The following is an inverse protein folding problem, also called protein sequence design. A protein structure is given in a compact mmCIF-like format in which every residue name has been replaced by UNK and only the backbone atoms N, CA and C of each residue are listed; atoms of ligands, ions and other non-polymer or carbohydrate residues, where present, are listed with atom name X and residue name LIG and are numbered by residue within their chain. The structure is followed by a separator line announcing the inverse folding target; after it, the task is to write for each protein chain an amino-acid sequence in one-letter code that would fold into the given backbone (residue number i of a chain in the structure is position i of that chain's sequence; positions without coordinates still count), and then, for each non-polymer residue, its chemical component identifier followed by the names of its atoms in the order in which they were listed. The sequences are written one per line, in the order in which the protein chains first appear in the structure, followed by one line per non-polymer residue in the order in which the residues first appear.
data_IF_080976788115
#
_entry.id   IF_080976788115
#
_cell.length_a   1.000
_cell.length_b   1.000
_cell.length_c   1.000
_cell.angle_alpha   90.00
_cell.angle_beta   90.00
_cell.angle_gamma   90.00
#
_symmetry.space_group_name_H-M   'P 1'
#
loop_
_entity.id
_entity.type
_entity.pdbx_description
1 polymer ?
#
# COMPACT_ATOMS: atom_id res chain seq x y z
N UNK A 1 13.93 21.66 24.89
CA UNK A 1 13.18 20.56 25.07
C UNK A 1 11.85 20.91 24.99
N UNK A 2 11.55 21.24 23.43
CA UNK A 2 10.07 21.46 22.96
C UNK A 2 9.21 20.79 23.67
N UNK A 3 8.09 21.32 24.89
CA UNK A 3 6.95 20.16 25.23
C UNK A 3 6.07 21.38 25.26
N UNK A 4 5.33 21.23 24.49
CA UNK A 4 3.85 21.40 24.03
C UNK A 4 3.85 20.45 22.58
N UNK A 5 2.06 20.43 22.16
CA UNK A 5 1.32 19.52 21.72
C UNK A 5 1.77 20.19 19.83
N UNK A 6 3.40 20.11 19.39
CA UNK A 6 3.59 20.78 18.30
C UNK A 6 2.61 19.80 16.93
N UNK A 7 1.88 20.09 15.55
CA UNK A 7 1.68 19.25 14.97
C UNK A 7 2.52 18.80 14.21
N UNK A 8 3.12 17.68 13.65
CA UNK A 8 3.84 16.83 12.87
C UNK A 8 4.18 17.68 11.74
N UNK A 9 5.60 17.40 11.02
CA UNK A 9 5.80 18.02 9.87
C UNK A 9 5.09 18.58 8.83
N UNK A 10 4.08 17.13 8.33
CA UNK A 10 3.32 17.09 7.03
C UNK A 10 2.08 17.70 7.68
N UNK A 11 2.02 17.74 8.90
CA UNK A 11 0.36 18.60 9.47
C UNK A 11 0.63 20.02 9.57
N UNK A 12 1.59 20.12 9.96
CA UNK A 12 2.10 21.85 9.80
C UNK A 12 2.25 22.58 8.73
N UNK A 13 2.15 22.12 7.75
CA UNK A 13 2.53 22.37 6.43
C UNK A 13 1.86 22.39 5.41
N UNK A 14 1.40 23.72 4.47
CA UNK A 14 0.50 23.12 3.59
C UNK A 14 1.26 23.35 2.24
N UNK A 15 0.62 22.56 0.79
CA UNK A 15 1.11 22.82 -0.15
C UNK A 15 0.56 23.98 -1.08
N UNK A 16 0.97 25.05 -1.32
CA UNK A 16 0.77 26.02 -2.06
C UNK A 16 1.14 25.99 -4.12
N UNK A 17 0.84 25.74 -4.89
CA UNK A 17 0.94 26.29 -6.08
C UNK A 17 2.08 27.06 -6.61
N UNK A 18 2.87 26.71 -6.83
CA UNK A 18 3.61 28.02 -7.60
C UNK A 18 3.35 28.44 -8.51
N UNK A 19 2.10 27.48 -9.31
CA UNK A 19 1.73 28.24 -10.93
C UNK A 19 0.60 27.91 -10.64
N UNK A 20 0.10 29.16 -11.63
CA UNK A 20 -1.74 28.61 -11.69
C UNK A 20 -2.02 27.89 -12.65
N UNK A 21 -3.47 27.03 -12.39
CA UNK A 21 -4.07 26.23 -13.63
C UNK A 21 -3.54 25.00 -13.14
N UNK A 22 -3.60 24.15 -14.63
CA UNK A 22 -2.86 22.29 -14.34
C UNK A 22 -1.44 22.29 -14.88
N UNK A 23 -0.52 23.81 -14.67
CA UNK A 23 0.72 23.33 -14.76
C UNK A 23 1.39 22.76 -13.87
N UNK A 24 1.48 22.70 -12.41
CA UNK A 24 1.92 22.40 -11.42
C UNK A 24 1.81 20.73 -11.40
N UNK A 25 0.13 20.12 -12.22
CA UNK A 25 0.54 18.73 -11.86
C UNK A 25 0.99 18.08 -13.06
N UNK A 26 0.70 18.94 -14.19
CA UNK A 26 2.12 18.59 -15.16
C UNK A 26 3.04 18.58 -15.33
N UNK A 27 4.04 19.55 -14.61
CA UNK A 27 5.43 19.69 -14.31
C UNK A 27 6.17 18.22 -13.22
N UNK A 28 5.08 18.03 -12.21
CA UNK A 28 5.28 16.83 -11.33
C UNK A 28 5.15 15.36 -11.74
N UNK A 29 3.92 15.60 -12.81
CA UNK A 29 3.99 13.96 -13.72
C UNK A 29 4.81 13.77 -14.22
N UNK A 30 5.80 15.03 -15.29
CA UNK A 30 7.01 14.91 -15.94
C UNK A 30 8.19 14.38 -15.38
N UNK A 31 8.03 15.18 -14.19
CA UNK A 31 9.36 14.67 -13.06
C UNK A 31 8.93 12.94 -12.62
N UNK A 32 8.06 13.05 -12.35
CA UNK A 32 7.35 11.71 -11.44
C UNK A 32 7.97 10.69 -12.68
N UNK A 33 6.91 10.73 -13.88
CA UNK A 33 7.80 9.78 -14.94
C UNK A 33 8.95 9.82 -15.31
N UNK A 34 9.81 10.38 -15.37
CA UNK A 34 10.86 10.67 -15.72
C UNK A 34 12.12 9.77 -14.60
N UNK A 35 12.03 10.19 -12.86
CA UNK A 35 12.54 9.85 -11.99
C UNK A 35 12.06 8.07 -11.90
N UNK A 36 10.77 8.10 -12.05
CA UNK A 36 10.40 6.29 -12.52
C UNK A 36 11.17 5.67 -13.60
N UNK A 37 10.78 6.40 -14.61
CA UNK A 37 12.02 5.28 -16.03
C UNK A 37 13.22 5.21 -15.83
N UNK A 38 13.62 6.54 -15.57
CA UNK A 38 15.67 6.29 -14.80
C UNK A 38 15.94 4.85 -13.61
N UNK A 39 14.88 5.48 -12.40
CA UNK A 39 15.30 4.55 -11.79
C UNK A 39 14.78 3.02 -12.03
N UNK A 40 13.70 2.70 -12.73
CA UNK A 40 13.58 1.74 -12.77
C UNK A 40 14.65 1.07 -13.98
N UNK A 41 14.83 1.50 -14.88
CA UNK A 41 15.93 0.97 -15.61
C UNK A 41 17.12 0.71 -14.67
N UNK A 42 17.91 1.70 -13.83
CA UNK A 42 18.31 1.43 -13.00
C UNK A 42 18.76 0.00 -12.24
N UNK A 43 17.58 -0.05 -11.59
CA UNK A 43 17.24 -0.85 -10.21
C UNK A 43 16.04 -2.12 -10.81
N UNK A 44 15.43 -1.92 -11.66
CA UNK A 44 14.36 -3.51 -11.65
C UNK A 44 14.06 -3.81 -13.35
N UNK A 45 14.35 -2.96 -14.16
CA UNK A 45 14.03 -3.53 -15.79
C UNK A 45 14.95 -4.84 -15.86
N UNK A 46 14.47 -6.05 -16.30
CA UNK A 46 15.08 -7.16 -16.47
C UNK A 46 16.27 -6.84 -17.52
N UNK A 47 16.20 -5.64 -18.58
CA UNK A 47 17.21 -4.97 -19.45
C UNK A 47 18.14 -4.09 -18.81
N UNK A 48 17.79 -3.46 -17.81
CA UNK A 48 18.37 -2.93 -17.35
C UNK A 48 20.05 -3.41 -16.15
N UNK A 49 20.55 -2.38 -15.54
CA UNK A 49 21.93 -2.64 -14.78
C UNK A 49 21.55 -3.26 -14.09
N UNK A 50 21.17 -3.38 -12.25
CA UNK A 50 20.64 -4.06 -11.50
C UNK A 50 20.10 -5.24 -11.90
N UNK A 51 18.66 -5.51 -12.66
CA UNK A 51 17.99 -6.21 -12.97
C UNK A 51 17.48 -7.16 -11.87
N UNK A 52 16.96 -6.29 -10.77
CA UNK A 52 16.45 -6.94 -9.58
C UNK A 52 14.79 -7.40 -9.59
N UNK A 53 14.60 -7.08 -10.77
CA UNK A 53 12.85 -7.85 -10.61
C UNK A 53 13.02 -9.09 -10.45
N UNK A 54 13.39 -10.00 -10.93
CA UNK A 54 13.94 -11.81 -10.55
C UNK A 54 15.20 -12.01 -10.30
N UNK A 55 15.08 -12.87 -9.20
CA UNK A 55 14.00 -13.34 -7.94
C UNK A 55 14.02 -12.31 -7.44
N UNK A 56 12.69 -12.19 -6.87
CA UNK A 56 11.87 -11.25 -6.08
C UNK A 56 12.49 -10.19 -4.94
N UNK A 57 13.86 -10.10 -5.23
CA UNK A 57 14.62 -9.14 -4.58
C UNK A 57 14.51 -7.45 -5.07
N UNK A 58 13.83 -7.57 -6.30
CA UNK A 58 13.44 -6.07 -6.53
C UNK A 58 12.11 -5.56 -5.79
N UNK A 59 11.45 -6.66 -5.49
CA UNK A 59 10.14 -6.57 -5.02
C UNK A 59 10.39 -5.97 -3.55
N UNK A 60 11.04 -7.06 -2.42
CA UNK A 60 11.41 -6.80 -1.24
C UNK A 60 12.26 -5.48 -0.92
N UNK A 61 12.80 -5.04 -1.87
CA UNK A 61 13.46 -3.84 -1.56
C UNK A 61 12.32 -2.42 -1.90
N UNK A 62 11.36 -2.95 -3.05
CA UNK A 62 10.40 -1.50 -3.42
C UNK A 62 9.22 -1.85 -2.25
N UNK A 63 8.91 -3.21 -1.58
CA UNK A 63 8.32 -2.98 -0.14
C UNK A 63 8.78 -2.01 1.19
N UNK A 64 10.13 -3.04 1.29
CA UNK A 64 10.43 -2.52 1.86
C UNK A 64 10.79 -0.74 2.31
N UNK A 65 11.32 0.05 1.26
CA UNK A 65 11.14 1.17 0.96
C UNK A 65 9.90 2.01 1.42
N UNK A 66 8.65 1.37 1.19
CA UNK A 66 7.48 1.79 1.16
C UNK A 66 7.42 2.00 2.63
N UNK A 67 8.09 0.88 3.66
CA UNK A 67 7.56 0.64 5.02
C UNK A 67 8.70 2.18 5.39
N UNK A 68 9.94 1.93 5.23
CA UNK A 68 10.67 3.05 5.53
C UNK A 68 10.16 4.52 5.35
N UNK A 69 9.27 4.70 4.25
CA UNK A 69 8.83 6.26 3.95
C UNK A 69 7.60 6.66 4.96
N UNK A 70 7.14 5.41 4.85
CA UNK A 70 5.67 5.50 6.26
C UNK A 70 6.65 5.67 7.65
N UNK A 71 7.41 5.07 7.86
CA UNK A 71 8.24 5.49 9.33
C UNK A 71 8.73 6.74 9.63
N UNK A 72 9.55 7.07 8.34
CA UNK A 72 10.02 8.34 8.74
C UNK A 72 8.95 9.61 8.78
N UNK A 73 8.44 9.25 7.80
CA UNK A 73 6.95 10.44 7.61
C UNK A 73 6.05 10.81 8.81
N UNK A 74 5.39 8.99 9.36
CA UNK A 74 4.09 9.16 9.50
C UNK A 74 4.42 8.87 11.23
N UNK A 75 5.39 7.81 11.24
CA UNK A 75 5.95 7.42 12.83
C UNK A 75 6.83 7.88 13.68
N UNK A 76 8.39 8.61 13.00
CA UNK A 76 9.17 9.18 13.60
C UNK A 76 9.02 10.74 13.23
N UNK A 77 8.17 11.19 12.40
CA UNK A 77 8.12 12.08 12.27
C UNK A 77 9.41 13.02 11.89
N UNK A 78 9.82 12.54 10.46
CA UNK A 78 11.45 13.35 10.45
C UNK A 78 12.69 12.85 11.19
N UNK A 79 12.10 12.31 12.80
CA UNK A 79 13.60 12.17 13.38
C UNK A 79 14.57 11.73 12.84
N UNK A 80 15.86 11.55 13.05
CA UNK A 80 16.71 12.34 13.74
C UNK A 80 16.67 13.96 13.14
N UNK A 81 15.97 14.30 11.53
CA UNK A 81 16.37 15.73 11.32
C UNK A 81 15.44 16.68 12.33
N UNK A 82 16.43 17.94 12.31
CA UNK A 82 15.41 18.98 13.11
C UNK A 82 14.40 19.85 12.34
N UNK A 83 13.14 19.81 12.93
CA UNK A 83 12.65 20.43 12.62
C UNK A 83 12.82 21.96 11.39
N UNK A 84 13.87 22.58 12.41
CA UNK A 84 13.75 23.56 11.37
C UNK A 84 14.96 23.51 9.91
N UNK A 85 16.05 22.68 10.16
CA UNK A 85 16.26 22.01 8.72
C UNK A 85 15.20 21.59 7.72
N UNK A 86 14.18 20.66 7.95
CA UNK A 86 12.93 20.65 7.14
C UNK A 86 12.31 21.70 6.59
N UNK A 87 11.97 23.13 7.12
CA UNK A 87 11.77 23.59 7.06
C UNK A 87 12.06 24.97 5.98
N UNK A 88 13.53 24.63 6.03
CA UNK A 88 14.26 25.71 5.47
C UNK A 88 15.61 24.99 3.91
N UNK A 89 15.05 24.13 4.48
CA UNK A 89 15.87 23.20 3.51
C UNK A 89 15.36 23.03 2.02
N UNK A 90 16.32 23.43 0.70
CA UNK A 90 15.90 23.19 -0.77
C UNK A 90 15.20 21.89 -0.74
N UNK A 91 13.83 21.68 -1.26
CA UNK A 91 13.32 20.53 -1.15
C UNK A 91 14.06 19.00 -2.08
N UNK A 92 14.47 19.58 -3.28
CA UNK A 92 15.97 19.17 -3.66
C UNK A 92 16.63 17.81 -2.87
N UNK A 93 17.21 19.09 -2.09
CA UNK A 93 18.41 19.07 -1.10
C UNK A 93 17.72 17.54 -0.42
N UNK A 94 16.70 18.11 0.09
CA UNK A 94 15.69 17.53 1.62
C UNK A 94 15.54 16.04 0.93
N UNK A 95 14.67 15.88 -0.12
CA UNK A 95 14.57 14.79 -0.85
C UNK A 95 15.36 13.76 -1.50
N UNK A 96 17.20 14.08 -1.48
CA UNK A 96 18.30 13.15 -1.69
C UNK A 96 18.68 12.79 -0.43
N UNK A 97 18.55 13.65 0.72
CA UNK A 97 19.09 13.20 1.63
C UNK A 97 18.20 12.44 2.92
N UNK A 98 16.82 12.79 2.39
CA UNK A 98 15.98 11.66 3.43
C UNK A 98 15.81 10.63 2.16
N UNK A 99 15.84 10.34 1.58
CA UNK A 99 15.34 9.38 0.66
C UNK A 99 16.95 8.46 0.81
N UNK A 100 18.01 9.02 1.03
CA UNK A 100 19.33 8.27 0.87
C UNK A 100 19.57 7.33 2.31
N UNK A 101 18.91 8.35 3.59
CA UNK A 101 18.59 7.94 4.77
C UNK A 101 17.80 6.52 4.64
N UNK A 102 16.50 7.12 3.82
CA UNK A 102 15.68 5.84 3.99
C UNK A 102 16.30 4.50 3.17
N UNK A 103 16.83 4.62 2.35
CA UNK A 103 17.38 3.37 1.39
C UNK A 103 18.56 3.09 2.90
N UNK A 104 19.28 3.67 3.23
CA UNK A 104 20.43 2.93 4.66
C UNK A 104 19.45 2.56 5.59
N UNK A 105 18.69 2.70 6.12
CA UNK A 105 17.52 2.33 7.08
C UNK A 105 17.00 0.91 6.59
N UNK A 106 16.27 1.09 5.01
CA UNK A 106 16.22 -0.25 4.36
C UNK A 106 17.01 -1.45 4.70
N UNK A 107 18.29 -1.21 3.81
CA UNK A 107 19.58 -2.06 4.03
C UNK A 107 19.62 -2.31 5.32
N UNK A 108 19.99 -1.75 6.34
CA UNK A 108 19.82 -2.13 7.98
C UNK A 108 18.43 -3.29 8.25
N UNK A 109 17.86 -2.69 7.90
CA UNK A 109 16.35 -3.27 8.30
C UNK A 109 16.45 -4.80 7.56
N UNK A 110 16.64 -4.96 6.08
CA UNK A 110 16.94 -6.09 5.47
C UNK A 110 18.06 -7.15 5.62
N UNK A 111 19.34 -6.44 5.67
CA UNK A 111 20.40 -6.89 5.60
C UNK A 111 20.93 -7.16 6.85
N UNK A 112 20.84 -6.23 7.87
CA UNK A 112 21.02 -6.56 9.17
C UNK A 112 20.19 -7.22 9.75
N UNK A 113 19.10 -6.72 9.80
CA UNK A 113 18.15 -7.40 10.62
C UNK A 113 17.54 -8.60 10.55
N UNK A 114 17.30 -8.44 9.52
CA UNK A 114 16.43 -10.04 8.81
C UNK A 114 17.12 -10.94 8.35
N UNK A 115 18.19 -10.31 7.38
CA UNK A 115 19.10 -12.07 6.83
C UNK A 115 20.22 -12.52 7.67
N UNK A 116 21.07 -11.27 8.24
CA UNK A 116 22.17 -11.86 9.33
C UNK A 116 21.53 -11.68 10.40
N UNK A 117 20.88 -11.46 11.38
CA UNK A 117 20.01 -11.26 12.22
C UNK A 117 19.32 -12.58 12.66
N UNK A 118 18.34 -12.35 12.12
CA UNK A 118 16.77 -13.41 12.05
C UNK A 118 17.45 -14.40 11.25
N UNK A 119 18.12 -14.50 9.96
CA UNK A 119 18.39 -15.51 9.23
C UNK A 119 19.41 -16.15 9.32
N UNK A 120 20.40 -15.44 9.95
CA UNK A 120 21.64 -16.65 10.32
C UNK A 120 21.24 -17.52 11.32
N UNK A 121 20.66 -16.64 12.42
CA UNK A 121 20.77 -16.92 13.70
C UNK A 121 19.24 -18.00 14.42
N UNK A 122 18.16 -17.36 13.51
CA UNK A 122 16.78 -18.26 13.76
C UNK A 122 16.20 -19.06 13.05
N UNK A 123 15.84 -18.37 11.99
CA UNK A 123 14.92 -18.50 10.68
C UNK A 123 16.05 -18.77 9.65
N UNK A 124 16.27 -20.52 9.07
CA UNK A 124 16.81 -20.16 8.05
C UNK A 124 16.97 -19.81 6.77
N UNK A 125 15.16 -20.10 6.39
CA UNK A 125 14.73 -19.52 4.82
C UNK A 125 14.39 -17.71 4.74
N UNK A 126 15.19 -17.69 6.19
CA UNK A 126 15.14 -15.82 5.58
C UNK A 126 16.62 -15.64 5.25
N UNK A 127 17.55 -16.35 5.24
CA UNK A 127 19.31 -16.10 5.10
C UNK A 127 19.55 -16.92 3.44
N UNK A 128 19.34 -16.41 2.17
CA UNK A 128 20.07 -17.07 1.09
C UNK A 128 21.22 -18.35 1.41
N UNK A 129 21.86 -17.21 2.37
CA UNK A 129 23.38 -17.59 2.60
C UNK A 129 23.52 -19.48 3.48
N UNK A 130 22.61 -19.19 4.17
CA UNK A 130 22.08 -20.36 4.92
C UNK A 130 21.42 -21.32 4.26
N UNK A 131 20.13 -20.94 3.51
CA UNK A 131 19.65 -22.18 2.32
C UNK A 131 20.55 -22.56 1.46
N UNK A 132 21.45 -22.20 1.07
CA UNK A 132 22.81 -22.11 -0.01
C UNK A 132 23.30 -23.30 0.40
N UNK A 133 24.03 -23.11 1.50
CA UNK A 133 24.50 -24.22 2.70
C UNK A 133 23.78 -25.15 2.75
N UNK A 134 22.68 -25.27 2.84
CA UNK A 134 21.79 -26.68 3.13
C UNK A 134 21.31 -27.33 1.64
N UNK A 135 22.09 -26.63 0.32
CA UNK A 135 22.04 -27.53 -1.29
C UNK A 135 21.01 -27.06 -1.67
N UNK A 136 20.19 -25.59 -1.03
CA UNK A 136 19.73 -25.32 -2.21
C UNK A 136 20.07 -24.27 -2.83
N UNK A 137 19.44 -24.14 -4.54
CA UNK A 137 20.68 -23.55 -5.76
C UNK A 137 20.55 -21.95 -5.44
N UNK A 138 21.03 -20.93 -5.71
CA UNK A 138 21.48 -19.55 -5.03
C UNK A 138 19.99 -19.06 -6.05
N UNK A 139 19.52 -19.29 -6.87
CA UNK A 139 18.39 -18.67 -7.27
C UNK A 139 17.15 -18.73 -6.36
N UNK A 140 17.05 -20.43 -6.31
CA UNK A 140 15.95 -20.36 -4.99
C UNK A 140 16.09 -19.79 -3.91
N UNK A 141 17.61 -19.49 -3.03
CA UNK A 141 17.80 -19.18 -1.98
C UNK A 141 17.42 -17.63 -1.89
N UNK A 142 17.79 -17.21 -3.27
CA UNK A 142 17.67 -15.63 -2.74
C UNK A 142 16.09 -15.33 -3.04
N UNK A 143 15.01 -16.43 -3.95
CA UNK A 143 13.55 -16.45 -4.33
C UNK A 143 13.02 -16.50 -2.93
N UNK A 144 13.29 -17.66 -2.14
CA UNK A 144 12.40 -17.50 -0.66
C UNK A 144 13.31 -16.97 0.15
N UNK A 145 14.08 -16.57 0.53
CA UNK A 145 14.42 -15.72 1.35
C UNK A 145 13.95 -14.72 1.36
N UNK A 146 13.99 -13.61 -0.20
CA UNK A 146 12.99 -12.44 -0.17
C UNK A 146 11.81 -12.46 -0.09
N UNK A 147 11.32 -13.41 -0.34
CA UNK A 147 9.36 -13.66 -0.58
C UNK A 147 9.39 -13.96 1.14
N UNK A 148 10.10 -14.37 1.82
CA UNK A 148 9.23 -14.60 3.67
C UNK A 148 10.22 -12.76 3.55
N UNK A 149 11.01 -12.20 3.81
CA UNK A 149 11.39 -10.98 4.08
C UNK A 149 10.36 -9.85 3.57
N UNK A 150 9.75 -10.13 2.25
CA UNK A 150 8.85 -9.13 1.43
C UNK A 150 7.66 -9.30 1.96
N UNK A 151 6.76 -11.20 2.58
CA UNK A 151 5.80 -10.86 3.79
C UNK A 151 5.81 -10.31 4.54
N UNK A 152 6.93 -9.93 5.19
CA UNK A 152 6.94 -9.50 6.13
C UNK A 152 6.72 -8.01 6.18
N UNK A 153 7.41 -7.69 4.84
CA UNK A 153 7.06 -5.98 4.84
C UNK A 153 5.57 -5.67 4.22
N UNK A 154 4.52 -7.15 3.40
CA UNK A 154 3.10 -6.33 3.58
C UNK A 154 2.20 -6.52 4.35
N UNK A 155 3.04 -7.23 5.53
CA UNK A 155 1.95 -7.10 6.91
C UNK A 155 2.33 -5.36 7.61
N UNK A 156 3.61 -5.13 7.61
CA UNK A 156 4.13 -3.75 8.46
C UNK A 156 2.88 -2.57 7.20
N UNK A 157 2.71 -3.04 6.09
CA UNK A 157 2.49 -1.69 5.61
C UNK A 157 1.04 -1.14 5.34
N UNK A 158 0.26 -1.99 6.05
CA UNK A 158 -1.26 -1.83 6.68
C UNK A 158 -1.04 -1.59 8.11
N UNK A 159 0.24 -2.11 8.74
CA UNK A 159 -0.24 -1.93 10.25
C UNK A 159 0.32 -1.35 11.14
N UNK A 160 1.69 -0.14 10.22
CA UNK A 160 2.03 0.97 10.74
C UNK A 160 1.38 1.88 10.22
N UNK A 161 1.17 2.76 9.25
CA UNK A 161 -0.02 3.65 8.71
C UNK A 161 -1.23 3.34 9.86
N UNK A 162 -2.20 1.73 9.90
CA UNK A 162 -3.14 1.48 10.39
C UNK A 162 -3.10 2.10 12.45
N UNK A 163 -2.08 2.12 12.72
CA UNK A 163 -1.62 2.79 13.93
C UNK A 163 -1.93 3.93 14.19
N UNK A 164 -1.22 5.06 13.47
CA UNK A 164 -1.29 6.43 13.14
C UNK A 164 -2.72 6.74 12.79
N UNK A 165 -3.29 6.65 11.86
CA UNK A 165 -4.67 7.07 10.76
C UNK A 165 -5.66 6.07 11.65
N UNK A 166 -5.65 4.94 11.97
CA UNK A 166 -6.87 4.42 13.20
C UNK A 166 -6.76 4.69 14.47
N UNK A 167 -5.32 4.22 14.78
CA UNK A 167 -6.01 4.24 16.06
C UNK A 167 -5.29 5.30 17.17
N UNK A 168 -4.86 6.56 15.74
CA UNK A 168 -4.83 7.83 16.18
C UNK A 168 -3.07 8.00 17.30
N UNK A 169 -2.05 7.31 16.76
CA UNK A 169 -0.65 7.28 17.87
C UNK A 169 -1.13 6.79 19.08
N UNK A 170 -2.52 6.11 19.84
CA UNK A 170 -2.91 6.01 20.78
C UNK A 170 -1.77 4.50 21.12
N UNK A 171 -1.30 4.24 22.85
CA UNK A 171 -1.48 5.05 23.50
C UNK A 171 -0.30 5.99 23.88
N UNK A 172 0.40 6.34 22.76
CA UNK A 172 1.70 7.11 22.79
C UNK A 172 1.90 7.80 22.13
N UNK A 173 0.30 8.69 21.55
CA UNK A 173 0.46 10.04 21.01
C UNK A 173 0.97 11.17 21.75
N UNK A 174 0.99 11.30 23.26
CA UNK A 174 1.60 12.36 23.80
C UNK A 174 3.03 12.15 24.40
N UNK A 175 3.98 10.70 23.69
CA UNK A 175 5.61 10.79 23.99
C UNK A 175 6.01 11.61 22.78
N UNK A 176 6.99 12.16 23.36
CA UNK A 176 8.23 13.20 22.38
C UNK A 176 8.74 12.02 20.97
N UNK A 177 9.51 12.32 20.19
CA UNK A 177 10.01 12.35 19.28
C UNK A 177 11.76 11.59 20.17
N UNK A 178 12.29 10.89 20.29
CA UNK A 178 11.90 8.87 19.52
C UNK A 178 11.42 8.42 19.85
N UNK A 179 11.18 8.56 21.20
CA UNK A 179 10.25 7.67 22.00
C UNK A 179 9.09 7.32 21.69
N UNK A 180 8.42 7.83 21.17
CA UNK A 180 7.00 7.70 20.44
C UNK A 180 6.79 6.66 19.50
N UNK A 181 7.63 7.42 18.26
CA UNK A 181 8.55 6.32 16.83
C UNK A 181 8.59 4.77 17.36
N UNK A 182 9.94 5.13 17.78
CA UNK A 182 10.21 3.70 18.97
C UNK A 182 9.37 2.90 19.09
N UNK A 183 8.40 3.35 20.31
CA UNK A 183 7.31 2.03 20.26
C UNK A 183 6.24 1.96 20.13
N UNK A 184 5.55 2.70 19.03
CA UNK A 184 4.69 2.64 18.13
C UNK A 184 5.78 1.44 17.20
N UNK A 185 6.91 1.73 16.71
CA UNK A 185 7.45 0.90 15.55
C UNK A 185 7.44 -0.80 16.13
N UNK A 186 8.17 -0.43 17.27
CA UNK A 186 8.25 -1.38 18.06
C UNK A 186 7.48 -2.64 18.70
N UNK A 187 5.83 -2.03 19.14
CA UNK A 187 5.00 -2.89 18.68
C UNK A 187 4.21 -3.30 17.45
N UNK A 188 4.09 -2.22 16.93
CA UNK A 188 3.68 -2.74 14.91
C UNK A 188 4.34 -3.59 14.68
N UNK A 189 5.86 -3.52 15.03
CA UNK A 189 6.69 -4.75 14.73
C UNK A 189 6.17 -6.50 15.35
N UNK A 190 6.36 -6.23 16.55
CA UNK A 190 5.73 -7.47 17.43
C UNK A 190 4.34 -7.97 16.70
N UNK A 191 3.40 -7.22 16.83
CA UNK A 191 2.17 -7.95 15.91
C UNK A 191 2.53 -8.44 14.60
N UNK A 192 3.39 -7.69 13.43
CA UNK A 192 3.46 -7.94 12.74
C UNK A 192 4.33 -8.97 12.29
N UNK A 193 5.23 -9.48 13.50
CA UNK A 193 5.80 -11.03 14.01
C UNK A 193 4.47 -12.18 13.95
N UNK A 194 3.70 -11.57 14.86
CA UNK A 194 2.80 -12.69 15.38
C UNK A 194 1.61 -12.93 13.98
N UNK A 195 1.43 -11.83 13.60
CA UNK A 195 0.62 -12.07 12.23
C UNK A 195 1.09 -12.75 11.14
N UNK A 196 2.27 -12.48 10.91
CA UNK A 196 3.73 -13.53 9.94
C UNK A 196 3.57 -14.91 10.07
N UNK A 197 3.45 -15.45 11.88
CA UNK A 197 3.28 -16.87 11.86
C UNK A 197 1.90 -17.27 11.87
N UNK A 198 0.92 -16.69 11.62
CA UNK A 198 -0.40 -17.04 11.68
C UNK A 198 -0.68 -17.04 9.92
N UNK A 199 -0.20 -16.56 9.12
CA UNK A 199 -0.51 -16.26 7.80
C UNK A 199 0.37 -16.44 6.58
N UNK A 200 1.95 -16.51 6.89
CA UNK A 200 2.80 -16.59 5.91
C UNK A 200 3.84 -17.71 6.26
N UNK A 201 3.96 -18.13 7.56
CA UNK A 201 4.54 -18.97 8.13
C UNK A 201 4.82 -20.44 7.98
N UNK A 202 3.64 -20.94 7.51
CA UNK A 202 2.69 -21.83 6.99
C UNK A 202 3.33 -22.34 5.24
N UNK A 203 2.70 -21.23 4.60
CA UNK A 203 3.44 -21.11 3.04
C UNK A 203 4.79 -21.08 3.01
N UNK A 204 5.51 -20.70 4.08
CA UNK A 204 7.03 -20.75 3.71
C UNK A 204 7.36 -22.26 4.20
N UNK A 205 7.27 -23.04 5.07
CA UNK A 205 7.26 -24.07 5.71
C UNK A 205 7.00 -25.35 4.55
N UNK A 206 5.82 -25.06 3.70
CA UNK A 206 5.56 -26.05 2.59
C UNK A 206 7.00 -25.57 1.51
N UNK A 207 7.47 -24.71 1.11
CA UNK A 207 8.42 -24.62 -0.09
C UNK A 207 9.45 -25.62 0.34
N UNK A 208 9.95 -26.30 1.56
CA UNK A 208 10.59 -27.32 1.74
C UNK A 208 10.16 -28.45 1.65
N UNK A 209 11.18 -29.58 1.31
CA UNK A 209 10.61 -31.03 0.89
C UNK A 209 11.71 -31.68 2.16
N UNK A 210 11.22 -32.57 3.51
CA UNK A 210 9.79 -32.63 3.47
C UNK A 210 9.68 -31.24 4.19
N UNK A 211 8.28 -30.66 3.74
CA UNK A 211 6.85 -29.77 4.92
C UNK A 211 7.69 -30.12 6.09
N UNK A 212 8.06 -28.38 6.43
CA UNK A 212 8.25 -28.12 8.10
C UNK A 212 7.50 -28.36 9.01
N UNK A 213 6.86 -29.80 9.41
CA UNK A 213 5.75 -29.90 9.60
C UNK A 213 5.80 -29.36 11.45
N UNK A 214 6.79 -29.92 12.21
CA UNK A 214 6.86 -29.46 13.50
C UNK A 214 6.75 -28.01 13.66
N UNK A 215 7.31 -27.18 12.91
CA UNK A 215 7.09 -25.56 13.46
C UNK A 215 5.87 -24.72 12.71
N UNK A 216 5.59 -25.86 11.73
CA UNK A 216 4.43 -24.96 11.22
C UNK A 216 2.81 -25.51 10.92
N UNK A 217 1.79 -25.18 10.68
CA UNK A 217 0.73 -25.68 10.32
C UNK A 217 0.51 -26.25 8.80
N UNK A 218 0.96 -27.32 8.28
CA UNK A 218 1.10 -27.58 7.05
C UNK A 218 -0.16 -29.02 6.52
N UNK A 219 -0.89 -28.54 5.71
CA UNK A 219 -0.82 -27.22 4.57
C UNK A 219 -1.51 -26.42 5.97
N UNK A 220 -1.23 -24.74 5.49
CA UNK A 220 -2.19 -23.61 6.08
C UNK A 220 -3.70 -23.86 6.33
N UNK A 221 -4.16 -23.21 6.98
CA UNK A 221 -5.53 -23.61 7.84
C UNK A 221 -6.60 -23.07 6.25
N UNK A 222 -6.34 -21.84 5.41
CA UNK A 222 -7.08 -21.41 4.68
C UNK A 222 -6.97 -22.44 3.23
N UNK A 223 -6.15 -23.29 3.34
CA UNK A 223 -6.52 -24.26 1.97
C UNK A 223 -7.50 -24.72 1.35
N UNK A 224 -8.27 -25.22 2.31
CA UNK A 224 -9.90 -25.57 1.94
C UNK A 224 -10.86 -24.43 1.39
N UNK A 225 -10.81 -23.39 2.22
CA UNK A 225 -11.55 -22.29 1.55
C UNK A 225 -10.56 -21.37 0.10
N UNK A 226 -9.53 -21.20 0.54
CA UNK A 226 -8.98 -20.43 -0.41
C UNK A 226 -8.46 -20.78 -1.51
N UNK A 227 -8.77 -22.61 -2.00
CA UNK A 227 -8.25 -23.63 -2.71
C UNK A 227 -6.70 -23.60 -3.40
N UNK A 228 -5.93 -23.39 -2.22
CA UNK A 228 -4.55 -23.22 -2.69
C UNK A 228 -3.89 -22.97 -0.74
N UNK A 229 -2.92 -23.86 -1.21
CA UNK A 229 -1.52 -24.09 0.05
C UNK A 229 -1.07 -22.35 -0.18
N UNK A 230 -0.79 -21.65 -0.85
CA UNK A 230 -0.24 -20.34 -1.38
C UNK A 230 -0.66 -19.64 -0.36
N UNK A 231 0.47 -18.69 0.26
CA UNK A 231 0.29 -17.58 1.39
C UNK A 231 -0.29 -16.11 0.56
N UNK A 232 -0.49 -16.61 -1.08
CA UNK A 232 -1.13 -15.47 -1.72
C UNK A 232 -2.57 -14.87 -1.21
N UNK A 233 -3.15 -15.61 -0.65
CA UNK A 233 -4.68 -15.46 -0.20
C UNK A 233 -4.34 -14.16 0.91
N UNK A 234 -3.45 -14.68 1.89
CA UNK A 234 -2.63 -13.13 3.13
C UNK A 234 -2.56 -12.16 2.42
N UNK A 235 -1.60 -12.09 1.42
CA UNK A 235 -1.19 -10.59 0.38
C UNK A 235 -2.42 -10.30 0.09
N UNK A 236 -3.19 -10.91 -0.67
CA UNK A 236 -4.81 -10.40 -1.27
C UNK A 236 -5.39 -9.32 -0.23
N UNK A 237 -5.64 -9.84 0.72
CA UNK A 237 -6.42 -8.95 1.81
C UNK A 237 -5.77 -7.64 2.71
N UNK A 238 -4.58 -8.35 2.81
CA UNK A 238 -3.77 -7.61 3.57
C UNK A 238 -3.41 -5.79 2.55
N UNK A 239 -2.96 -6.76 1.13
CA UNK A 239 -2.92 -5.78 0.60
C UNK A 239 -4.34 -4.83 0.49
N UNK A 240 -5.43 -5.18 0.57
CA UNK A 240 -6.85 -4.63 0.77
C UNK A 240 -6.94 -3.82 1.69
N UNK A 241 -6.20 -4.38 3.12
CA UNK A 241 -6.18 -3.51 4.19
C UNK A 241 -5.36 -2.36 4.07
N UNK A 242 -4.27 -2.10 3.34
CA UNK A 242 -3.30 -1.17 3.25
C UNK A 242 -3.88 -0.24 2.27
N UNK A 243 -5.04 -0.30 0.97
CA UNK A 243 -5.42 0.41 0.14
C UNK A 243 -6.43 1.40 0.67
N UNK A 244 -7.08 0.21 1.91
CA UNK A 244 -8.27 0.58 2.77
C UNK A 244 -7.31 1.95 3.80
N UNK A 245 -6.65 1.41 4.18
CA UNK A 245 -5.66 2.69 5.51
C UNK A 245 -5.84 3.67 4.73
N UNK A 246 -5.20 3.89 3.22
CA UNK A 246 -4.65 4.54 2.75
C UNK A 246 -6.26 5.98 2.09
N UNK A 247 -7.34 4.65 1.44
CA UNK A 247 -8.38 5.47 0.99
C UNK A 247 -9.05 6.07 2.28
N UNK A 248 -8.83 5.58 3.67
CA UNK A 248 -9.51 6.34 4.80
C UNK A 248 -8.78 7.48 5.07
N UNK A 249 -8.01 7.77 4.91
CA UNK A 249 -6.95 8.68 4.95
C UNK A 249 -7.18 9.65 4.16
N UNK A 250 -7.34 9.68 3.22
CA UNK A 250 -6.82 10.47 1.83
C UNK A 250 -8.33 11.15 1.84
N UNK A 251 -8.53 10.29 0.35
CA UNK A 251 -9.92 10.95 -0.39
C UNK A 251 -11.00 10.74 0.25
N UNK A 252 -11.47 9.58 1.26
CA UNK A 252 -12.50 9.73 2.47
C UNK A 252 -12.24 10.94 3.85
N UNK A 253 -11.45 11.07 3.70
CA UNK A 253 -11.14 12.59 4.63
C UNK A 253 -12.04 11.63 6.09
N UNK A 254 -11.16 10.44 6.67
CA UNK A 254 -11.33 9.16 7.60
C UNK A 254 -13.20 9.40 8.02
N UNK A 255 -13.69 9.67 6.95
CA UNK A 255 -15.09 9.02 7.00
C UNK A 255 -15.54 7.74 6.71
N UNK A 256 -16.73 6.82 7.07
CA UNK A 256 -17.65 7.26 8.22
C UNK A 256 -17.49 7.31 9.63
N UNK A 257 -16.23 6.56 9.75
CA UNK A 257 -15.83 6.73 11.58
C UNK A 257 -15.34 8.09 12.24
N UNK A 258 -15.21 8.77 11.69
CA UNK A 258 -15.29 9.97 11.91
C UNK A 258 -16.08 10.83 12.84
N UNK A 259 -17.07 10.26 12.43
CA UNK A 259 -18.37 10.40 13.12
C UNK A 259 -19.00 9.89 14.38
N UNK A 260 -17.88 8.74 14.84
CA UNK A 260 -18.12 8.70 15.70
C UNK A 260 -17.01 9.45 17.33
N UNK A 261 -17.82 10.00 18.04
CA UNK A 261 -17.36 10.84 18.60
C UNK A 261 -16.41 10.49 20.13
N UNK A 262 -16.80 9.64 20.45
CA UNK A 262 -16.48 8.26 21.39
C UNK A 262 -14.91 8.22 21.03
N UNK A 263 -13.83 8.52 21.55
CA UNK A 263 -12.48 8.14 20.73
C UNK A 263 -11.80 6.69 21.07
N UNK A 264 -11.93 5.85 21.86
CA UNK A 264 -11.75 4.40 22.22
C UNK A 264 -12.60 4.17 21.19
N UNK A 265 -14.19 3.92 20.84
CA UNK A 265 -14.86 3.27 20.04
C UNK A 265 -14.41 3.40 18.60
N UNK A 266 -14.20 4.95 18.42
CA UNK A 266 -13.73 5.27 16.88
C UNK A 266 -12.66 4.68 16.25
N UNK A 267 -11.32 4.65 17.14
CA UNK A 267 -10.47 3.68 16.84
C UNK A 267 -10.84 2.46 16.74
N UNK A 268 -10.74 1.84 17.76
CA UNK A 268 -11.54 0.16 17.41
C UNK A 268 -12.39 0.27 16.22
N UNK A 269 -13.67 0.94 16.13
CA UNK A 269 -14.42 0.62 15.02
C UNK A 269 -13.37 1.00 13.53
N UNK A 270 -12.69 2.26 14.01
CA UNK A 270 -12.07 2.52 12.25
C UNK A 270 -10.77 1.05 12.07
N UNK A 271 -10.47 0.73 12.38
CA UNK A 271 -9.19 -0.47 12.80
C UNK A 271 -10.08 -1.74 12.52
N UNK A 272 -10.74 -2.09 13.12
CA UNK A 272 -11.91 -3.64 12.38
C UNK A 272 -12.86 -2.95 11.45
N UNK A 273 -13.49 -1.73 11.04
CA UNK A 273 -14.07 -1.26 9.91
C UNK A 273 -13.58 -1.47 8.77
N UNK A 274 -11.85 -0.55 8.85
CA UNK A 274 -10.77 -0.70 7.31
C UNK A 274 -10.60 -2.34 7.13
N UNK A 275 -10.04 -2.99 8.55
CA UNK A 275 -10.22 -4.77 7.95
C UNK A 275 -11.25 -5.15 7.26
N UNK A 276 -12.67 -5.28 7.80
CA UNK A 276 -13.96 -5.69 7.32
C UNK A 276 -14.01 -5.12 5.88
N UNK A 277 -13.84 -3.50 6.12
CA UNK A 277 -13.77 -3.23 4.04
C UNK A 277 -12.85 -3.93 3.19
N UNK A 278 -11.49 -3.95 3.85
CA UNK A 278 -10.55 -4.81 2.70
C UNK A 278 -10.60 -6.24 2.68
N UNK A 279 -11.74 -7.11 3.28
CA UNK A 279 -12.11 -8.24 3.30
C UNK A 279 -13.07 -8.49 1.91
N UNK A 280 -14.41 -7.71 2.41
CA UNK A 280 -15.54 -7.30 1.69
C UNK A 280 -14.77 -6.82 -0.12
N UNK A 281 -13.83 -6.25 -0.06
CA UNK A 281 -13.00 -5.67 -1.17
C UNK A 281 -12.12 -6.87 -2.05
N UNK A 282 -11.44 -8.11 -1.26
CA UNK A 282 -10.97 -9.05 -1.14
C UNK A 282 -11.26 -10.16 -1.92
N UNK A 283 -11.99 -10.52 -1.40
CA UNK A 283 -13.26 -11.32 -2.04
C UNK A 283 -14.33 -10.63 -2.96
N UNK A 284 -14.84 -9.69 -3.25
CA UNK A 284 -15.31 -9.41 -4.46
C UNK A 284 -14.37 -9.23 -5.55
N UNK A 285 -13.20 -9.13 -5.44
CA UNK A 285 -12.04 -8.39 -6.81
C UNK A 285 -11.99 -10.02 -6.76
N UNK A 286 -11.60 -10.96 -5.86
CA UNK A 286 -11.48 -12.37 -6.37
C UNK A 286 -12.78 -12.95 -7.31
N UNK A 287 -13.96 -12.73 -6.64
CA UNK A 287 -15.38 -12.88 -7.30
C UNK A 287 -15.14 -12.58 -8.72
N UNK A 288 -15.17 -11.02 -9.01
CA UNK A 288 -14.76 -10.74 -10.22
C UNK A 288 -13.97 -11.20 -11.16
N UNK A 289 -13.74 -11.97 -10.68
CA UNK A 289 -12.38 -11.97 -11.75
C UNK A 289 -12.99 -13.63 -11.91
N UNK A 290 -13.60 -14.39 -10.94
CA UNK A 290 -14.14 -15.73 -12.10
C UNK A 290 -15.39 -15.11 -12.65
N UNK A 291 -15.84 -14.35 -12.40
CA UNK A 291 -17.11 -14.28 -13.32
C UNK A 291 -16.51 -12.98 -14.74
N UNK A 292 -15.36 -12.68 -14.94
CA UNK A 292 -14.80 -12.12 -15.93
C UNK A 292 -14.02 -13.79 -16.62
N UNK A 293 -13.06 -14.20 -16.04
CA UNK A 293 -12.31 -15.53 -16.85
C UNK A 293 -12.68 -16.81 -16.57
N UNK A 294 -13.85 -17.10 -15.78
CA UNK A 294 -13.78 -18.57 -15.35
C UNK A 294 -14.32 -19.03 -14.00
N UNK A 295 -13.82 -19.92 -13.17
CA UNK A 295 -13.81 -20.46 -11.78
C UNK A 295 -12.10 -21.01 -12.03
N UNK A 296 -11.85 -20.81 -11.11
CA UNK A 296 -10.28 -21.01 -10.63
C UNK A 296 -10.45 -22.58 -10.51
N UNK A 297 -9.68 -23.51 -10.92
CA UNK A 297 -9.19 -25.05 -10.73
C UNK A 297 -7.87 -25.01 -9.88
N UNK A 298 -7.50 -25.79 -8.55
CA UNK A 298 -6.49 -25.85 -8.37
C UNK A 298 -5.70 -26.93 -9.07
N UNK A 299 -4.35 -26.44 -9.10
CA UNK A 299 -3.33 -27.37 -9.97
C UNK A 299 -3.19 -26.67 -11.45
N UNK A 300 -4.13 -26.14 -11.82
CA UNK A 300 -3.72 -25.78 -13.01
C UNK A 300 -2.48 -24.57 -12.80
N UNK A 301 -2.07 -23.66 -13.77
CA UNK A 301 -0.99 -22.95 -13.88
C UNK A 301 -1.73 -21.22 -14.40
N UNK A 302 -0.92 -20.60 -14.07
CA UNK A 302 -1.79 -19.05 -15.20
C UNK A 302 -2.73 -18.45 -14.62
N UNK A 303 -3.65 -18.43 -15.55
CA UNK A 303 -5.07 -17.73 -15.20
C UNK A 303 -6.27 -18.28 -14.16
N UNK A 304 -5.77 -19.94 -14.63
CA UNK A 304 -7.09 -20.63 -13.64
C UNK A 304 -6.93 -21.18 -12.18
N UNK A 305 -4.92 -20.54 -12.44
CA UNK A 305 -4.70 -20.83 -11.09
C UNK A 305 -5.42 -20.28 -9.75
N UNK A 306 -5.76 -20.77 -8.14
CA UNK A 306 -6.50 -19.89 -7.51
C UNK A 306 -5.13 -18.89 -6.65
N UNK A 307 -3.95 -19.78 -6.82
CA UNK A 307 -2.63 -18.82 -6.13
C UNK A 307 -2.28 -17.41 -6.45
N UNK A 308 -2.27 -17.69 -7.93
CA UNK A 308 -1.97 -16.27 -8.86
C UNK A 308 -3.64 -15.20 -8.69
N UNK A 309 -4.71 -15.82 -8.71
CA UNK A 309 -6.30 -15.30 -8.52
C UNK A 309 -6.11 -14.27 -7.34
N UNK A 310 -5.24 -14.89 -6.11
CA UNK A 310 -5.11 -14.53 -4.46
C UNK A 310 -4.05 -13.09 -4.59
N UNK A 311 -2.98 -13.49 -5.37
CA UNK A 311 -1.97 -12.03 -5.82
C UNK A 311 -2.50 -11.39 -6.88
N UNK A 312 -3.50 -11.62 -7.50
CA UNK A 312 -4.15 -10.69 -8.33
C UNK A 312 -4.84 -9.56 -7.96
N UNK A 313 -5.37 -10.37 -6.99
CA UNK A 313 -6.66 -9.44 -6.43
C UNK A 313 -5.68 -8.29 -5.75
N UNK A 314 -4.47 -8.64 -5.09
CA UNK A 314 -3.27 -7.63 -4.42
C UNK A 314 -3.03 -6.53 -5.13
N UNK A 315 -2.62 -7.08 -6.46
CA UNK A 315 -2.09 -6.49 -7.33
C UNK A 315 -3.61 -5.32 -7.85
N UNK A 316 -4.59 -5.34 -8.06
CA UNK A 316 -5.81 -5.06 -8.20
C UNK A 316 -6.16 -3.25 -7.64
N UNK A 317 -5.85 -4.01 -5.86
CA UNK A 317 -5.72 -3.23 -5.33
C UNK A 317 -5.15 -1.38 -5.32
N UNK A 318 -3.47 -2.43 -5.24
CA UNK A 318 -2.31 -1.10 -5.99
C UNK A 318 -3.07 -0.48 -6.73
N UNK A 319 -3.44 -0.87 -7.96
CA UNK A 319 -4.07 -0.06 -9.13
C UNK A 319 -5.20 1.14 -8.83
N UNK A 320 -5.39 0.89 -7.50
CA UNK A 320 -6.30 1.48 -7.37
C UNK A 320 -5.60 2.42 -5.85
N UNK A 321 -4.55 2.38 -5.50
CA UNK A 321 -3.47 3.20 -4.51
C UNK A 321 -3.00 4.29 -5.78
N UNK A 322 -2.59 3.88 -6.85
CA UNK A 322 -1.81 4.44 -7.81
C UNK A 322 -2.47 6.24 -8.09
N UNK A 323 -3.94 6.19 -8.45
CA UNK A 323 -4.62 7.01 -9.52
C UNK A 323 -5.63 7.94 -7.47
N UNK A 324 -5.88 6.89 -6.85
CA UNK A 324 -6.07 8.04 -5.65
C UNK A 324 -5.04 8.91 -4.89
N UNK A 325 -3.85 8.24 -4.59
CA UNK A 325 -2.63 9.35 -4.06
C UNK A 325 -2.73 10.34 -4.95
N UNK A 326 -2.42 10.12 -6.46
CA UNK A 326 -2.37 10.99 -7.66
C UNK A 326 -3.83 12.34 -7.15
N UNK A 327 -4.62 11.98 -7.42
CA UNK A 327 -5.86 12.59 -6.60
C UNK A 327 -5.73 13.92 -5.74
N UNK A 328 -5.22 12.78 -4.42
CA UNK A 328 -5.10 13.45 -3.52
C UNK A 328 -3.75 14.24 -3.28
N UNK A 329 -2.69 13.74 -3.45
CA UNK A 329 -1.58 14.69 -3.68
C UNK A 329 -1.25 15.69 -4.91
N UNK A 330 -1.99 15.37 -6.20
CA UNK A 330 -1.59 16.68 -7.01
C UNK A 330 -2.69 16.75 -7.30
N UNK A 331 -3.77 16.91 -7.37
CA UNK A 331 -5.20 16.96 -7.46
C UNK A 331 -5.76 17.82 -6.14
N UNK A 332 -5.43 18.14 -5.44
CA UNK A 332 -5.61 18.95 -4.42
C UNK A 332 -7.12 18.17 -3.84
N UNK A 333 -7.18 16.78 -3.85
CA UNK A 333 -8.34 16.03 -3.18
C UNK A 333 -9.86 16.33 -4.03
N UNK A 334 -9.48 16.48 -5.49
CA UNK A 334 -11.04 17.10 -5.93
C UNK A 334 -12.10 15.71 -6.20
N UNK A 335 -12.97 16.13 -5.89
CA UNK A 335 -13.75 17.16 -5.61
C UNK A 335 -14.11 17.63 -4.36
N UNK A 336 -14.02 19.21 -3.72
CA UNK A 336 -13.85 19.15 -2.50
C UNK A 336 -15.45 20.37 -2.21
N UNK A 337 -16.37 20.51 -2.92
CA UNK A 337 -17.18 21.42 -3.43
C UNK A 337 -18.65 21.12 -2.75
N UNK A 338 -18.46 19.90 -2.81
CA UNK A 338 -20.23 19.16 -2.46
C UNK A 338 -19.99 18.85 -0.38
N UNK A 339 -21.16 18.32 -0.34
CA UNK A 339 -21.07 17.71 1.23
C UNK A 339 -19.79 16.64 1.30
N UNK A 340 -19.20 16.33 2.83
CA UNK A 340 -18.52 15.17 2.72
C UNK A 340 -18.63 13.67 1.96
N UNK A 341 -19.92 12.94 2.44
CA UNK A 341 -20.16 12.07 1.76
C UNK A 341 -20.74 11.75 0.28
N UNK A 342 -20.50 13.03 -0.19
CA UNK A 342 -20.84 13.41 -1.81
C UNK A 342 -19.70 13.25 -2.23
N UNK A 343 -18.35 14.12 -1.59
CA UNK A 343 -17.32 14.46 -2.25
C UNK A 343 -16.37 13.03 -2.15
N UNK A 344 -16.59 11.89 -1.03
CA UNK A 344 -16.52 10.68 -1.12
C UNK A 344 -16.10 9.58 -1.90
N UNK A 345 -18.28 9.91 -2.09
CA UNK A 345 -18.49 9.05 -2.86
C UNK A 345 -18.25 8.98 -4.78
N UNK A 346 -17.87 10.43 -5.05
CA UNK A 346 -17.30 11.06 -6.20
C UNK A 346 -15.90 10.50 -6.32
N UNK A 347 -15.29 11.27 -5.12
CA UNK A 347 -13.69 10.61 -4.89
C UNK A 347 -13.48 9.10 -5.32
N UNK A 348 -14.05 8.45 -4.74
CA UNK A 348 -14.40 6.83 -4.84
C UNK A 348 -14.57 6.64 -6.14
N UNK A 349 -15.52 7.05 -7.03
CA UNK A 349 -15.79 6.51 -8.32
C UNK A 349 -14.34 7.27 -9.41
N UNK A 350 -14.13 8.64 -9.06
CA UNK A 350 -13.50 8.68 -10.37
C UNK A 350 -12.02 8.13 -9.77
N UNK A 351 -11.67 7.65 -8.99
CA UNK A 351 -10.31 6.76 -8.26
C UNK A 351 -10.75 5.07 -9.05
N UNK A 352 -11.88 4.68 -9.16
CA UNK A 352 -11.58 3.42 -9.40
C UNK A 352 -11.98 3.10 -10.82
N UNK A 353 -12.97 4.73 -11.99
CA UNK A 353 -12.53 4.58 -13.26
C UNK A 353 -11.17 4.53 -13.40
N UNK A 354 -9.96 5.60 -13.11
CA UNK A 354 -8.95 5.69 -13.46
C UNK A 354 -7.83 4.43 -12.50
N UNK A 355 -7.50 3.54 -12.08
CA UNK A 355 -8.20 2.61 -11.80
C UNK A 355 -8.09 1.25 -12.84
N UNK A 356 -8.94 1.67 -13.22
CA UNK A 356 -9.16 0.12 -14.35
C UNK A 356 -8.75 1.28 -15.89
N UNK A 357 -8.70 2.29 -16.37
CA UNK A 357 -7.63 2.96 -16.95
C UNK A 357 -6.35 2.68 -16.91
N UNK A 358 -5.70 2.80 -15.83
CA UNK A 358 -4.37 2.23 -15.90
C UNK A 358 -3.99 0.97 -15.86
N UNK A 359 -4.87 -0.14 -15.00
CA UNK A 359 -4.65 -1.42 -15.42
C UNK A 359 -4.85 -1.94 -16.66
N UNK A 360 -5.63 -1.45 -17.48
CA UNK A 360 -5.64 -1.85 -18.84
C UNK A 360 -4.75 -1.23 -19.77
N UNK A 361 -4.00 0.07 -19.51
CA UNK A 361 -2.95 0.74 -20.21
C UNK A 361 -1.96 0.11 -19.45
N UNK A 362 -1.78 -0.40 -18.34
CA UNK A 362 -0.44 -1.42 -17.71
C UNK A 362 -0.18 -2.81 -18.52
N UNK A 363 -1.28 -3.31 -18.96
CA UNK A 363 -1.33 -4.92 -19.55
C UNK A 363 -1.38 -4.46 -20.76
N UNK A 364 -1.72 -3.89 -21.65
CA UNK A 364 -1.67 -3.33 -23.19
C UNK A 364 -0.34 -2.96 -23.34
N UNK A 365 0.58 -2.43 -22.63
CA UNK A 365 1.71 -1.56 -22.69
C UNK A 365 2.61 -1.45 -21.94
N UNK A 366 2.83 -2.24 -20.70
CA UNK A 366 3.91 -2.48 -20.19
C UNK A 366 5.14 -3.48 -20.89
N UNK A 367 5.07 -3.98 -21.32
CA UNK A 367 5.73 -5.09 -22.29
C UNK A 367 6.99 -4.55 -23.16
N UNK A 368 6.27 -3.03 -23.71
CA UNK A 368 6.60 -2.35 -24.80
C UNK A 368 7.96 -1.56 -23.85
N UNK A 369 7.66 -1.00 -22.87
CA UNK A 369 8.40 -0.02 -21.79
C UNK A 369 9.20 -0.60 -20.82
N UNK A 370 8.43 -1.50 -19.76
CA UNK A 370 9.13 -1.71 -18.27
C UNK A 370 10.06 -3.34 -18.53
N UNK A 371 10.07 -3.99 -20.45
CA UNK A 371 10.92 -4.75 -20.24
C UNK A 371 10.54 -6.16 -19.31
N UNK A 372 9.00 -6.59 -18.85
CA UNK A 372 8.37 -7.30 -18.60
C UNK A 372 7.71 -8.19 -20.12
N UNK A 373 7.20 -9.43 -19.24
CA UNK A 373 6.62 -9.91 -20.59
C UNK A 373 5.33 -9.94 -20.64
N UNK A 374 4.77 -10.42 -21.57
CA UNK A 374 3.03 -9.87 -22.13
C UNK A 374 2.36 -10.92 -21.44
N UNK A 375 1.21 -10.92 -21.07
CA UNK A 375 0.17 -11.90 -20.16
C UNK A 375 0.24 -12.16 -18.37
N UNK A 376 -1.40 -11.82 -18.42
CA UNK A 376 -1.79 -11.47 -17.17
C UNK A 376 -1.20 -12.14 -15.97
N UNK A 377 -0.89 -13.37 -16.56
CA UNK A 377 -0.32 -14.27 -15.34
C UNK A 377 1.20 -15.14 -15.29
N UNK A 378 2.04 -14.37 -16.82
CA UNK A 378 2.81 -14.67 -16.70
C UNK A 378 4.07 -14.54 -15.63
N UNK A 379 4.75 -15.59 -15.07
CA UNK A 379 5.80 -15.46 -14.02
C UNK A 379 6.43 -14.52 -14.12
N UNK A 380 6.95 -13.83 -15.08
CA UNK A 380 7.69 -12.28 -14.95
C UNK A 380 6.97 -11.35 -15.25
N UNK A 381 5.59 -11.31 -14.94
CA UNK A 381 4.73 -10.09 -15.03
C UNK A 381 4.14 -9.97 -13.34
N UNK A 382 4.79 -9.27 -12.25
CA UNK A 382 4.30 -8.86 -11.03
C UNK A 382 3.75 -6.78 -11.23
N UNK A 383 2.75 -6.36 -11.37
CA UNK A 383 2.37 -5.39 -11.31
C UNK A 383 2.48 -4.36 -10.23
N UNK A 384 2.40 -5.29 -8.82
CA UNK A 384 2.84 -4.53 -7.68
C UNK A 384 4.28 -3.80 -7.95
N UNK A 385 5.18 -4.62 -8.68
CA UNK A 385 6.49 -4.13 -8.05
C UNK A 385 6.70 -2.42 -9.47
N UNK A 386 6.47 -2.76 -10.32
CA UNK A 386 6.16 -0.92 -11.24
C UNK A 386 4.97 -0.11 -10.04
N UNK A 387 3.87 -0.56 -9.90
CA UNK A 387 2.94 0.26 -9.14
C UNK A 387 3.53 0.71 -8.01
N UNK A 388 4.17 -0.23 -7.05
CA UNK A 388 4.93 0.19 -5.66
C UNK A 388 6.02 1.13 -5.84
N UNK A 389 6.69 0.70 -6.62
CA UNK A 389 7.71 1.72 -6.68
C UNK A 389 7.58 3.32 -7.41
N UNK A 390 6.40 3.49 -8.63
CA UNK A 390 5.70 5.00 -8.34
C UNK A 390 4.89 5.45 -7.33
N UNK A 391 4.16 4.58 -6.40
CA UNK A 391 3.93 5.31 -5.17
C UNK A 391 5.49 5.89 -4.35
N UNK A 392 6.06 5.04 -3.93
CA UNK A 392 7.87 5.32 -3.51
C UNK A 392 7.84 6.72 -3.96
N UNK A 393 8.01 6.87 -5.24
CA UNK A 393 8.66 7.81 -6.10
C UNK A 393 7.18 9.14 -5.54
N UNK A 394 6.15 8.93 -5.30
CA UNK A 394 5.33 9.87 -4.60
C UNK A 394 5.35 10.37 -3.64
N UNK A 395 5.69 9.58 -3.23
CA UNK A 395 5.54 9.77 -1.37
C UNK A 395 6.66 10.50 -0.91
N UNK A 396 7.78 9.75 -1.94
CA UNK A 396 9.47 11.24 -1.77
C UNK A 396 9.29 12.24 -1.91
N UNK A 397 8.43 12.50 -3.13
CA UNK A 397 7.86 13.93 -4.08
C UNK A 397 7.23 14.47 -3.15
N UNK A 398 5.78 13.58 -2.48
CA UNK A 398 5.35 14.82 -1.69
C UNK A 398 5.80 14.56 -0.37
N UNK A 399 6.64 14.17 0.41
CA UNK A 399 6.71 13.91 1.94
C UNK A 399 8.34 14.90 1.83
N UNK A 400 9.06 14.38 1.00
CA UNK A 400 10.31 14.52 1.10
C UNK A 400 10.67 15.63 0.35
N UNK A 401 10.23 16.14 -0.94
CA UNK A 401 10.49 16.64 -1.40
C UNK A 401 9.23 18.37 -1.53
N UNK A 402 8.47 18.53 -0.64
CA UNK A 402 7.27 19.15 -1.19
C UNK A 402 6.52 19.26 -2.39
N UNK A 403 6.65 18.65 -2.55
CA UNK A 403 6.06 18.28 -3.90
C UNK A 403 6.22 19.03 -5.59
N UNK A 404 7.89 19.42 -4.67
CA UNK A 404 8.88 19.94 -6.32
C UNK A 404 8.73 19.48 -7.58
N UNK A 405 8.06 20.32 -8.29
CA UNK A 405 8.29 21.92 -9.11
C UNK A 405 7.24 22.04 -8.47
N UNK A 406 6.00 21.86 -8.84
CA UNK A 406 4.47 21.93 -9.30
C UNK A 406 3.80 23.08 -7.83
N UNK A 407 4.66 22.71 -6.45
CA UNK A 407 4.55 23.22 -5.21
C UNK A 407 5.40 23.64 -4.07
N UNK A 408 5.21 24.30 -3.38
CA UNK A 408 5.80 24.91 -2.24
C UNK A 408 5.35 24.71 -1.27
N UNK A 409 6.08 23.96 -0.18
CA UNK A 409 5.62 24.65 1.70
C UNK A 409 6.05 25.30 1.77
N UNK A 410 4.50 25.70 2.54
CA UNK A 410 4.20 27.16 3.55
C UNK A 410 3.73 26.38 4.89
N UNK A 411 3.76 27.19 6.22
CA UNK A 411 3.43 26.68 7.22
C UNK A 411 2.21 27.28 7.16
N UNK A 412 1.30 26.34 7.89
CA UNK A 412 -0.11 26.49 8.28
C UNK A 412 0.03 27.82 9.72
N UNK A 413 -1.58 28.51 9.65
CA UNK A 413 -2.14 29.57 10.39
C UNK A 413 -1.99 28.35 11.58
N UNK A 414 -2.09 29.07 12.93
CA UNK A 414 -2.82 28.28 14.42
C UNK A 414 -4.45 27.84 14.06
N UNK A 415 -5.05 28.69 13.00
CA UNK A 415 -6.32 28.47 12.94
C UNK A 415 -6.27 27.40 12.35
N UNK A 416 -5.95 26.99 11.01
CA UNK A 416 -5.70 25.82 10.32
C UNK A 416 -4.97 24.72 10.57
N UNK A 417 -4.35 24.62 12.11
CA UNK A 417 -3.88 23.43 12.49
C UNK A 417 -5.20 23.05 13.16
N UNK A 418 -5.55 24.30 14.05
CA UNK A 418 -6.87 23.49 14.75
C UNK A 418 -7.98 23.27 14.06
N UNK A 419 -8.30 23.99 13.26
CA UNK A 419 -9.55 23.43 11.61
C UNK A 419 -8.90 21.90 11.39
N UNK A 420 -7.80 21.64 11.01
CA UNK A 420 -7.43 20.15 10.74
C UNK A 420 -7.50 19.38 12.10
N UNK A 421 -7.28 19.38 13.35
CA UNK A 421 -7.55 18.96 14.65
C UNK A 421 -9.42 18.45 14.39
N UNK A 422 -10.10 19.13 14.21
CA UNK A 422 -11.57 19.34 14.18
C UNK A 422 -11.37 18.64 13.03
N UNK A 423 -11.36 17.89 12.03
CA UNK A 423 -11.63 17.36 10.77
C UNK A 423 -11.68 15.68 11.25
N UNK A 424 -10.37 15.41 12.47
CA UNK A 424 -10.70 14.07 12.85
C UNK A 424 -11.69 13.81 13.53
N UNK A 425 -12.54 14.80 14.25
CA UNK A 425 -13.55 14.16 14.76
C UNK A 425 -15.25 15.21 13.92
N UNK A 426 -15.29 14.63 12.87
CA UNK A 426 -16.57 14.94 12.37
C UNK A 426 -18.00 15.47 12.91
N UNK A 427 -18.25 16.73 12.84
CA UNK A 427 -19.48 17.66 13.61
C UNK A 427 -20.65 17.95 12.39
N UNK A 428 -20.20 17.99 11.41
CA UNK A 428 -20.76 18.59 9.81
C UNK A 428 -21.98 17.87 9.69
N UNK A 429 -21.78 16.70 9.56
CA UNK A 429 -22.82 15.46 9.70
C UNK A 429 -23.26 15.27 10.87
N UNK A 430 -24.88 15.54 10.94
CA UNK A 430 -25.55 15.05 12.74
C UNK A 430 -26.73 14.08 11.66
N UNK A 431 -26.95 13.29 13.01
CA UNK A 431 -28.09 12.28 12.69
C UNK A 431 -29.66 13.32 12.44
N UNK A 432 -29.79 12.98 11.72
CA UNK A 432 -31.42 13.58 10.94
C UNK A 432 -32.31 12.29 10.36
N UNK A 433 -33.63 12.59 10.34
CA UNK A 433 -34.53 11.11 9.80
C UNK A 433 -33.94 11.48 7.95
N UNK A 434 -33.61 12.62 7.83
CA UNK A 434 -33.25 12.69 6.10
C UNK A 434 -32.12 12.10 5.65
N UNK A 435 -31.28 12.14 7.02
CA UNK A 435 -29.71 11.40 7.15
C UNK A 435 -30.08 9.54 6.75
N UNK A 436 -31.07 9.14 7.81
CA UNK A 436 -31.42 7.60 7.98
C UNK A 436 -32.14 7.10 6.59
N UNK A 437 -33.25 7.89 6.28
CA UNK A 437 -33.43 8.07 4.68
C UNK A 437 -32.51 7.85 3.35
N UNK A 438 -31.60 9.33 3.55
CA UNK A 438 -30.68 8.63 2.90
C UNK A 438 -29.64 7.73 2.60
N UNK A 439 -29.23 7.03 4.13
CA UNK A 439 -28.31 5.94 4.29
C UNK A 439 -29.62 4.67 3.52
N UNK A 440 -30.35 5.02 3.99
CA UNK A 440 -31.58 3.60 3.55
C UNK A 440 -31.37 3.29 1.59
N UNK A 441 -31.31 4.89 1.18
CA UNK A 441 -31.29 4.42 -0.12
C UNK A 441 -30.13 3.95 -0.78
N UNK A 442 -29.10 4.69 0.28
CA UNK A 442 -27.74 3.93 -0.13
C UNK A 442 -27.15 2.79 0.11
N UNK A 443 -27.42 2.28 0.80
CA UNK A 443 -27.85 0.97 1.15
C UNK A 443 -28.44 0.08 -0.16
N UNK A 444 -29.64 0.21 -0.69
CA UNK A 444 -30.15 -0.49 -1.44
C UNK A 444 -29.62 -0.08 -2.99
N UNK A 445 -29.63 1.23 -3.12
CA UNK A 445 -28.30 1.60 -4.43
C UNK A 445 -27.22 0.83 -4.45
N UNK A 446 -26.82 0.82 -2.85
CA UNK A 446 -25.60 0.38 -3.33
C UNK A 446 -25.65 -1.26 -3.50
N UNK A 447 -26.94 -2.02 -3.16
CA UNK A 447 -26.91 -3.69 -3.52
C UNK A 447 -27.54 -3.54 -5.24
N UNK A 448 -27.93 -2.40 -5.68
CA UNK A 448 -28.10 -2.29 -7.03
C UNK A 448 -27.37 -2.67 -8.02
N UNK A 449 -26.31 -1.29 -7.29
CA UNK A 449 -24.52 -1.68 -7.99
C UNK A 449 -23.87 -2.77 -7.75
N UNK A 450 -24.15 -3.48 -7.11
CA UNK A 450 -23.47 -4.70 -6.70
C UNK A 450 -24.34 -5.71 -7.73
N UNK A 451 -25.11 -6.06 -7.72
CA UNK A 451 -26.32 -6.94 -8.99
C UNK A 451 -26.27 -6.22 -10.16
N UNK A 452 -25.94 -5.21 -10.65
CA UNK A 452 -25.04 -4.78 -12.27
C UNK A 452 -23.85 -4.71 -12.02
N UNK A 453 -23.19 -4.42 -11.42
CA UNK A 453 -21.74 -5.26 -11.65
C UNK A 453 -21.66 -6.74 -11.88
N UNK A 454 -22.16 -7.50 -11.38
CA UNK A 454 -21.97 -8.91 -10.97
C UNK A 454 -22.45 -9.47 -12.69
N UNK A 455 -23.77 -8.92 -13.22
CA UNK A 455 -24.19 -9.14 -14.40
C UNK A 455 -23.69 -8.56 -15.27
N UNK A 456 -23.30 -7.59 -15.41
CA UNK A 456 -22.15 -7.03 -16.35
C UNK A 456 -20.63 -7.58 -16.41
N UNK A 457 -20.17 -8.27 -15.53
CA UNK A 457 -18.87 -8.72 -15.83
C UNK A 457 -18.45 -9.59 -16.51
N UNK A 458 -19.60 -10.36 -16.79
CA UNK A 458 -19.28 -11.47 -17.37
C UNK A 458 -19.05 -11.13 -18.97
N UNK A 459 -19.92 -10.59 -19.26
CA UNK A 459 -19.94 -9.82 -20.91
C UNK A 459 -18.80 -9.16 -20.98
N UNK A 460 -18.16 -7.85 -19.80
CA UNK A 460 -17.76 -7.38 -20.06
C UNK A 460 -15.89 -8.50 -20.60
N UNK A 461 -15.63 -9.47 -19.33
CA UNK A 461 -14.78 -10.41 -20.10
C UNK A 461 -14.77 -11.17 -21.25
N UNK A 462 -15.88 -11.28 -21.81
CA UNK A 462 -15.93 -11.71 -23.22
C UNK A 462 -15.39 -10.99 -24.31
N UNK A 463 -15.76 -9.71 -23.91
CA UNK A 463 -15.91 -8.97 -25.11
C UNK A 463 -14.49 -7.75 -25.24
N UNK A 464 -13.82 -7.44 -24.22
CA UNK A 464 -12.81 -6.78 -23.58
C UNK A 464 -11.39 -7.32 -23.50
N UNK A 465 -10.75 -7.57 -25.17
CA UNK A 465 -9.43 -8.16 -25.47
C UNK A 465 -8.12 -7.30 -25.03
N UNK A 466 -8.01 -7.18 -23.37
CA UNK A 466 -7.00 -6.23 -22.86
C UNK A 466 -5.19 -6.82 -23.78
N UNK A 467 -5.21 -8.18 -24.12
CA UNK A 467 -4.26 -8.77 -24.66
C UNK A 467 -5.03 -9.82 -25.41
N UNK A 468 -3.86 -9.50 -27.13
CA UNK A 468 -4.10 -10.63 -28.35
C UNK A 468 -3.83 -12.35 -27.93
N UNK A 469 -4.84 -12.51 -28.18
CA UNK A 469 -4.37 -14.56 -27.91
C UNK A 469 -4.24 -14.62 -26.25
N UNK A 470 -4.61 -13.67 -25.88
CA UNK A 470 -5.11 -14.39 -24.16
C UNK A 470 -6.32 -15.18 -23.29
N UNK A 471 -7.31 -15.85 -24.90
CA UNK A 471 -8.49 -16.60 -24.68
C UNK A 471 -8.04 -17.88 -25.21
#
# INVERSE_FOLDING_TARGET
METDHSPSYLESRKLVKRWSGPWPVLANTLVLAALFYATWWVFQDPRGIMRLYTPYVGYMYCRWLLIILIWVAYIFDYWPFRRGWLERTNPLVKGVVLTAFSVAVMLLVIEGFFMRILGDYGISYMSPDRLEGMGITRFYALEYATEAIMMFAVIASWLSPAWVVACENEPWAKLPQPTRGITIMLVTFLFSTIVYFLTMHSHMAILFYPWQQYTAITPGYWESFANTVSGNFHIAWIMCCTVTVWLYETIWERYPFNLIQTNWLRRVTSFFGIVAIAFALCFFLYYGQDLAWGETIRGTKRLMAPDWRWLHVGEMAIFWLVPMLFLNFYCGNWPTKFSRPANVALRTLITIVAAVVLYVTYYKTAHLFLGVQQGYAHPQQFPMIPTIWLINIMLINMWFMDGWPGWKAVPKSATEIEAAHQVIVARDVKWSPALGYGLAVGVVGGIAVYFLVVSILPWLGQIITIIEGST
#
